data_IF_366612415489
#
_entry.id   IF_366612415489
#
_cell.length_a   1.000
_cell.length_b   1.000
_cell.length_c   1.000
_cell.angle_alpha   90.00
_cell.angle_beta   90.00
_cell.angle_gamma   90.00
#
_symmetry.space_group_name_H-M   'P 1'
#
loop_
_entity.id
_entity.type
_entity.pdbx_description
1 polymer ?
#
# COMPACT_ATOMS: atom_id res chain seq x y z
N UNK A 1 26.52 54.08 58.07
CA UNK A 1 24.76 53.92 57.77
C UNK A 1 23.88 54.30 56.77
N UNK A 2 23.78 53.96 55.47
CA UNK A 2 23.34 52.55 54.83
C UNK A 2 23.37 52.67 53.66
N UNK A 3 24.05 51.75 52.56
CA UNK A 3 24.54 51.56 52.18
C UNK A 3 23.35 51.47 50.48
N UNK A 4 23.20 52.25 49.44
CA UNK A 4 21.85 51.95 48.39
C UNK A 4 22.54 50.99 47.65
N UNK A 5 22.28 49.78 47.50
CA UNK A 5 22.86 48.82 46.67
C UNK A 5 22.41 48.82 44.85
N UNK A 6 23.29 48.43 44.16
CA UNK A 6 22.75 49.17 42.64
C UNK A 6 21.94 47.58 42.25
N UNK A 7 20.64 47.50 42.02
CA UNK A 7 19.92 46.45 41.63
C UNK A 7 20.43 46.33 39.72
N UNK A 8 21.09 45.64 39.48
CA UNK A 8 21.19 45.07 37.95
C UNK A 8 20.67 44.29 37.88
N UNK A 9 19.17 44.25 36.95
CA UNK A 9 18.50 43.72 36.02
C UNK A 9 19.13 42.39 35.05
N UNK A 10 19.28 41.30 35.55
CA UNK A 10 19.79 39.96 34.74
C UNK A 10 18.57 39.88 33.88
N UNK A 11 18.20 40.29 32.61
CA UNK A 11 17.24 39.44 31.87
C UNK A 11 18.23 38.32 31.32
N UNK A 12 17.54 37.13 31.61
CA UNK A 12 17.81 35.72 31.46
C UNK A 12 16.98 35.78 30.00
N UNK A 13 18.01 35.95 28.72
CA UNK A 13 17.28 35.70 27.43
C UNK A 13 17.46 34.77 27.43
N UNK A 14 16.33 33.36 27.77
CA UNK A 14 16.61 32.06 27.39
C UNK A 14 16.31 31.91 26.14
N UNK A 15 17.28 31.92 25.28
CA UNK A 15 17.61 31.23 23.94
C UNK A 15 17.17 29.12 24.34
N UNK A 16 16.29 29.48 24.05
CA UNK A 16 15.49 27.82 24.18
C UNK A 16 15.21 27.13 22.88
N UNK A 17 16.43 27.09 22.01
CA UNK A 17 15.66 26.29 20.37
C UNK A 17 15.32 24.58 21.05
N UNK A 18 14.17 24.40 20.70
CA UNK A 18 12.90 23.82 21.28
C UNK A 18 12.54 23.74 19.89
N UNK A 19 12.86 23.09 18.56
CA UNK A 19 12.11 22.71 17.44
C UNK A 19 12.44 21.49 17.18
N UNK A 20 13.00 20.66 17.82
CA UNK A 20 13.73 19.00 17.37
C UNK A 20 12.05 18.46 18.43
N UNK A 21 10.64 18.65 18.37
CA UNK A 21 9.83 17.69 19.03
C UNK A 21 10.05 16.55 17.77
N UNK A 22 10.80 15.69 17.38
CA UNK A 22 10.72 14.47 16.81
C UNK A 22 9.24 13.85 17.08
N UNK A 23 8.85 13.71 15.75
CA UNK A 23 7.38 13.53 15.64
C UNK A 23 7.60 12.11 15.60
N UNK A 24 7.28 11.45 16.51
CA UNK A 24 7.27 10.30 17.08
C UNK A 24 6.16 9.68 15.24
N UNK A 25 6.68 8.68 14.70
CA UNK A 25 6.26 8.62 13.55
C UNK A 25 5.03 7.42 13.92
N UNK A 26 3.77 7.66 13.46
CA UNK A 26 2.92 6.90 14.30
C UNK A 26 3.30 5.67 13.52
N UNK A 27 2.58 4.22 13.81
CA UNK A 27 2.80 3.31 13.44
C UNK A 27 2.17 3.16 12.09
N UNK A 28 3.34 2.70 11.12
CA UNK A 28 2.62 2.40 9.72
C UNK A 28 1.81 1.13 9.97
N UNK A 29 0.21 1.77 9.23
CA UNK A 29 -0.64 0.88 9.44
C UNK A 29 -0.33 -0.11 7.93
N UNK A 30 -0.20 -1.75 9.27
CA UNK A 30 0.36 -2.96 7.74
C UNK A 30 -1.00 -3.65 7.32
N UNK A 31 -2.38 -2.81 7.12
CA UNK A 31 -3.18 -3.62 7.43
C UNK A 31 -4.69 -3.53 5.98
N UNK A 32 -3.51 -2.65 4.84
CA UNK A 32 -4.52 -2.93 3.65
C UNK A 32 -3.09 -3.12 2.37
N UNK A 33 -4.52 -2.79 1.13
CA UNK A 33 -2.92 -2.51 -0.13
C UNK A 33 -3.71 -1.46 -0.25
N UNK A 34 -3.10 -0.29 -1.71
CA UNK A 34 -4.05 0.35 -1.95
C UNK A 34 -4.01 0.08 -3.62
N UNK A 35 -5.02 0.25 -4.49
CA UNK A 35 -5.48 0.13 -6.11
C UNK A 35 -5.01 1.26 -6.51
N UNK A 36 -4.16 1.57 -7.75
CA UNK A 36 -4.12 2.71 -8.16
C UNK A 36 -4.83 1.95 -9.48
N UNK A 37 -5.87 2.76 -9.99
CA UNK A 37 -6.88 2.01 -11.47
C UNK A 37 -5.88 3.02 -12.73
N UNK A 38 -5.27 4.53 -12.43
CA UNK A 38 -4.81 4.86 -13.80
C UNK A 38 -2.94 3.94 -13.90
N UNK A 39 -2.39 3.67 -12.76
CA UNK A 39 -1.02 3.78 -13.19
C UNK A 39 -1.34 1.90 -13.14
N UNK A 40 -2.01 1.56 -12.63
CA UNK A 40 -2.22 0.00 -11.98
C UNK A 40 -1.50 -0.57 -11.36
N UNK A 41 -0.95 0.12 -10.40
CA UNK A 41 -0.16 -0.34 -9.19
C UNK A 41 -1.07 -0.97 -8.42
N UNK A 42 -0.75 -2.12 -7.64
CA UNK A 42 -1.01 -2.69 -6.14
C UNK A 42 0.37 -2.55 -5.39
N UNK A 43 0.06 -1.16 -4.34
CA UNK A 43 1.25 -1.59 -3.63
C UNK A 43 0.50 -2.13 -1.62
N UNK A 44 1.45 -2.68 -1.03
CA UNK A 44 0.81 -3.00 0.37
C UNK A 44 1.19 -1.56 0.88
N UNK A 45 -0.07 -1.29 1.37
CA UNK A 45 0.70 -0.08 3.00
C UNK A 45 0.98 1.23 1.92
N UNK A 46 1.82 1.72 2.49
CA UNK A 46 2.59 3.70 1.99
C UNK A 46 3.91 2.92 1.24
N UNK A 47 3.52 1.63 1.47
CA UNK A 47 4.95 1.41 0.53
C UNK A 47 5.60 1.53 -0.97
N UNK A 48 6.98 2.19 -1.59
CA UNK A 48 6.78 2.67 -2.64
C UNK A 48 7.23 1.10 -3.54
N UNK A 49 7.42 -0.06 -3.32
CA UNK A 49 7.22 -1.63 -3.81
C UNK A 49 6.53 -1.49 -4.13
N UNK A 50 5.66 -1.82 -5.33
CA UNK A 50 4.38 -2.00 -5.54
C UNK A 50 4.18 -3.23 -6.19
N UNK A 51 3.25 -3.62 -7.01
CA UNK A 51 3.03 -4.97 -8.07
C UNK A 51 2.55 -4.33 -8.76
N UNK A 52 2.86 -4.44 -10.22
CA UNK A 52 1.94 -4.25 -11.21
C UNK A 52 0.57 -4.72 -11.75
N UNK A 53 -0.14 -4.33 -11.64
CA UNK A 53 -1.27 -5.74 -11.88
C UNK A 53 -1.94 -5.63 -13.50
N UNK A 54 -0.75 -5.21 -14.44
CA UNK A 54 -0.54 -5.46 -15.58
C UNK A 54 0.35 -6.91 -16.24
N UNK A 55 0.95 -7.23 -15.04
CA UNK A 55 1.80 -8.29 -15.10
C UNK A 55 0.94 -9.73 -15.57
N UNK A 56 -0.53 -9.69 -14.58
CA UNK A 56 -1.30 -10.58 -15.12
C UNK A 56 -1.96 -10.78 -16.16
N UNK A 57 -0.87 -10.16 -17.28
CA UNK A 57 -1.67 -10.63 -19.02
C UNK A 57 -0.31 -10.96 -19.41
N UNK A 58 0.97 -11.09 -19.09
CA UNK A 58 1.80 -11.91 -19.80
C UNK A 58 2.40 -13.07 -18.55
N UNK A 59 1.42 -13.36 -17.57
CA UNK A 59 1.48 -13.98 -16.59
C UNK A 59 0.45 -14.95 -16.70
N UNK A 60 -0.69 -14.72 -17.24
CA UNK A 60 -2.14 -15.49 -17.27
C UNK A 60 -1.93 -16.99 -16.66
N UNK A 61 -1.00 -17.68 -17.40
CA UNK A 61 -1.06 -19.26 -16.80
C UNK A 61 -0.83 -19.42 -15.38
N UNK A 62 -0.31 -19.03 -15.19
CA UNK A 62 -0.33 -18.68 -13.21
C UNK A 62 -0.78 -18.03 -12.37
N UNK A 63 -2.31 -17.53 -13.27
CA UNK A 63 -3.48 -16.76 -12.14
C UNK A 63 -4.24 -17.93 -11.50
N UNK A 64 -3.77 -19.56 -11.30
CA UNK A 64 -4.79 -19.91 -10.66
C UNK A 64 -4.97 -20.21 -9.53
N UNK A 65 -3.81 -19.72 -8.64
CA UNK A 65 -4.12 -19.57 -7.20
C UNK A 65 -5.33 -18.13 -6.75
N UNK A 66 -5.28 -16.99 -7.50
CA UNK A 66 -6.12 -15.99 -7.55
C UNK A 66 -7.34 -16.42 -8.01
N UNK A 67 -7.67 -17.36 -9.11
CA UNK A 67 -8.89 -17.75 -9.91
C UNK A 67 -9.46 -18.65 -8.59
N UNK A 68 -8.87 -19.89 -8.12
CA UNK A 68 -9.59 -20.20 -6.69
C UNK A 68 -9.87 -19.57 -5.69
N UNK A 69 -9.02 -19.06 -5.01
CA UNK A 69 -9.11 -18.65 -3.96
C UNK A 69 -10.86 -17.56 -4.37
N UNK A 70 -10.84 -16.64 -5.17
CA UNK A 70 -12.18 -16.13 -6.10
C UNK A 70 -13.18 -16.51 -6.19
N UNK A 71 -12.89 -18.10 -6.74
CA UNK A 71 -14.13 -18.50 -7.31
C UNK A 71 -14.26 -18.14 -8.18
N UNK A 72 -13.62 -17.79 -9.26
CA UNK A 72 -14.03 -17.00 -10.50
C UNK A 72 -12.55 -16.80 -11.44
N UNK A 73 -12.71 -17.04 -12.77
CA UNK A 73 -11.74 -16.88 -13.82
C UNK A 73 -11.00 -15.52 -13.77
N UNK A 74 -9.70 -15.35 -14.49
CA UNK A 74 -9.53 -14.01 -14.60
C UNK A 74 -10.10 -14.53 -16.75
N UNK A 75 -10.75 -14.18 -16.87
CA UNK A 75 -11.06 -14.15 -18.76
C UNK A 75 -10.44 -12.97 -19.46
N UNK A 76 -10.07 -13.21 -20.56
CA UNK A 76 -9.91 -11.77 -21.71
C UNK A 76 -11.24 -11.64 -22.19
N UNK A 77 -10.76 -10.66 -22.89
CA UNK A 77 -9.47 -9.69 -23.96
C UNK A 77 -8.71 -8.80 -22.85
N UNK A 78 -9.92 -8.44 -21.55
CA UNK A 78 -9.26 -7.76 -20.51
C UNK A 78 -9.04 -8.33 -19.33
N UNK A 79 -7.82 -8.95 -19.25
CA UNK A 79 -7.03 -9.98 -17.70
C UNK A 79 -6.92 -8.70 -16.78
N UNK A 80 -6.39 -7.88 -17.22
CA UNK A 80 -6.18 -7.07 -15.91
C UNK A 80 -7.69 -6.12 -15.37
N UNK A 81 -8.69 -5.87 -16.26
CA UNK A 81 -9.74 -5.42 -15.80
C UNK A 81 -10.71 -6.66 -15.04
N UNK A 82 -10.51 -7.82 -15.57
CA UNK A 82 -11.22 -8.86 -14.86
C UNK A 82 -10.40 -9.19 -13.54
N UNK A 83 -9.18 -9.07 -13.30
CA UNK A 83 -8.55 -9.12 -12.09
C UNK A 83 -8.89 -8.02 -11.40
N UNK A 84 -8.86 -6.80 -11.56
CA UNK A 84 -9.17 -5.45 -10.73
C UNK A 84 -10.80 -5.38 -10.41
N UNK A 85 -11.81 -6.08 -11.01
CA UNK A 85 -12.86 -6.61 -10.80
C UNK A 85 -13.35 -7.88 -9.76
N UNK A 86 -12.41 -8.51 -9.59
CA UNK A 86 -12.25 -9.82 -8.18
C UNK A 86 -11.56 -9.00 -7.06
N UNK A 87 -10.66 -8.02 -7.10
CA UNK A 87 -10.21 -7.15 -6.50
C UNK A 87 -11.01 -6.28 -5.37
N UNK A 88 -11.79 -5.70 -6.14
CA UNK A 88 -12.49 -4.50 -6.06
C UNK A 88 -14.11 -4.53 -5.73
N UNK A 89 -14.40 -5.37 -6.42
CA UNK A 89 -16.05 -6.34 -6.30
C UNK A 89 -15.93 -7.39 -6.20
N UNK A 90 -15.50 -8.18 -5.25
CA UNK A 90 -15.11 -9.72 -5.08
C UNK A 90 -16.47 -10.54 -5.04
N UNK A 91 -16.74 -11.61 -5.25
CA UNK A 91 -17.74 -11.94 -5.46
C UNK A 91 -17.21 -13.36 -4.37
N UNK A 92 -17.58 -13.11 -3.58
CA UNK A 92 -17.53 -14.11 -2.07
C UNK A 92 -16.47 -13.87 -1.06
N UNK A 93 -15.58 -12.94 -1.30
CA UNK A 93 -14.77 -12.21 -0.42
C UNK A 93 -15.66 -12.00 0.78
N UNK A 94 -15.39 -11.70 2.06
CA UNK A 94 -15.48 -11.58 3.26
C UNK A 94 -15.36 -9.38 3.39
N UNK A 95 -14.38 -9.26 2.21
CA UNK A 95 -14.11 -7.98 2.27
C UNK A 95 -15.25 -6.86 0.96
N UNK A 96 -14.97 -5.62 1.84
CA UNK A 96 -14.98 -4.07 0.34
C UNK A 96 -14.08 -3.57 -0.15
N UNK A 97 -14.24 -3.18 -0.85
CA UNK A 97 -12.89 -2.16 -1.32
C UNK A 97 -13.42 -0.33 -0.48
N UNK A 98 -12.61 0.21 0.24
CA UNK A 98 -12.85 1.75 0.10
C UNK A 98 -12.30 2.22 -0.93
N UNK A 99 -12.95 3.40 -1.62
CA UNK A 99 -12.90 4.03 -2.54
C UNK A 99 -12.50 5.16 -1.30
N UNK A 100 -10.68 5.69 -1.85
CA UNK A 100 -9.76 6.88 -1.24
C UNK A 100 -9.59 8.00 -1.64
N UNK A 101 -10.11 8.21 -3.05
CA UNK A 101 -9.44 9.29 -3.56
C UNK A 101 -10.88 9.96 -4.97
N UNK A 102 -11.35 11.29 -4.39
CA UNK A 102 -12.57 11.93 -4.75
C UNK A 102 -12.49 11.29 -6.54
N UNK A 103 -11.94 11.43 -6.96
CA UNK A 103 -11.85 11.47 -8.34
C UNK A 103 -11.83 9.73 -8.54
N UNK A 104 -11.67 8.80 -7.76
CA UNK A 104 -12.19 7.21 -8.33
C UNK A 104 -11.17 6.62 -8.27
N UNK A 105 -9.66 7.37 -8.56
CA UNK A 105 -8.55 6.58 -9.48
C UNK A 105 -7.84 5.70 -7.98
N UNK A 106 -8.04 6.36 -6.71
CA UNK A 106 -7.67 5.28 -5.58
C UNK A 106 -8.39 4.12 -4.67
N UNK A 107 -8.24 3.31 -4.47
CA UNK A 107 -8.98 1.95 -3.16
C UNK A 107 -8.04 1.68 -2.91
N UNK A 108 -8.77 1.51 -1.52
CA UNK A 108 -7.96 0.71 -0.19
C UNK A 108 -8.83 -0.89 -0.41
N UNK A 109 -7.63 -1.70 -0.37
CA UNK A 109 -8.41 -3.19 0.38
C UNK A 109 -7.86 -3.66 1.54
N UNK A 110 -8.47 -4.09 2.19
CA UNK A 110 -7.59 -4.56 3.46
C UNK A 110 -6.86 -6.05 3.14
N UNK A 111 -5.65 -5.58 4.06
CA UNK A 111 -4.45 -7.08 3.33
C UNK A 111 -5.33 -8.55 4.70
N UNK A 112 -5.91 -9.30 3.43
CA UNK A 112 -6.22 -10.71 4.17
C UNK A 112 -6.32 -12.16 3.03
N UNK A 113 -6.37 -13.00 2.73
CA UNK A 113 -6.24 -14.18 2.77
C UNK A 113 -5.95 -13.47 0.61
N UNK A 114 -7.02 -13.12 0.50
CA UNK A 114 -7.70 -13.04 -0.79
C UNK A 114 -6.54 -11.91 -1.63
N UNK A 115 -6.39 -10.93 -0.96
CA UNK A 115 -6.19 -9.55 -1.51
C UNK A 115 -4.19 -10.08 -1.68
N UNK A 116 -3.58 -10.82 -0.37
CA UNK A 116 -2.23 -11.32 -0.15
C UNK A 116 -1.50 -12.44 -1.27
N UNK A 117 -3.24 -13.10 -1.67
CA UNK A 117 -2.82 -14.44 -2.91
C UNK A 117 -2.94 -13.53 -4.30
N UNK A 118 -2.56 -12.69 -4.45
CA UNK A 118 -3.14 -11.38 -5.31
C UNK A 118 -1.82 -10.58 -5.47
N UNK A 119 -1.26 -10.20 -3.98
CA UNK A 119 0.12 -9.74 -3.98
C UNK A 119 1.22 -10.94 -4.43
N UNK A 120 1.35 -12.08 -3.32
CA UNK A 120 1.98 -13.15 -3.97
C UNK A 120 2.26 -13.73 -5.63
N UNK A 121 0.97 -14.08 -6.39
CA UNK A 121 0.48 -14.07 -7.63
C UNK A 121 1.49 -12.58 -8.49
N UNK A 122 1.57 -11.54 -8.03
CA UNK A 122 1.84 -10.71 -9.27
C UNK A 122 3.31 -10.58 -9.10
N UNK A 123 3.59 -10.47 -7.66
CA UNK A 123 5.39 -10.93 -7.40
C UNK A 123 6.04 -12.08 -8.41
N UNK A 124 5.51 -13.29 -8.22
CA UNK A 124 5.96 -14.61 -8.86
C UNK A 124 6.15 -14.17 -10.08
N UNK A 125 5.09 -13.17 -10.68
CA UNK A 125 5.34 -12.76 -12.33
C UNK A 125 5.96 -12.31 -12.58
N UNK A 126 6.02 -11.41 -11.75
CA UNK A 126 6.88 -10.56 -11.90
C UNK A 126 8.53 -10.79 -12.09
N UNK A 127 8.71 -12.01 -10.74
CA UNK A 127 10.39 -12.04 -10.45
C UNK A 127 10.49 -13.42 -11.74
N UNK A 128 9.74 -13.79 -12.32
CA UNK A 128 9.89 -15.22 -13.25
C UNK A 128 10.22 -14.22 -14.57
N UNK A 129 9.19 -13.54 -14.85
CA UNK A 129 10.01 -12.59 -15.97
C UNK A 129 11.12 -11.54 -15.87
N UNK A 130 11.57 -11.00 -14.90
CA UNK A 130 12.66 -10.11 -15.43
C UNK A 130 13.91 -10.86 -13.86
N UNK A 131 14.00 -11.68 -13.21
CA UNK A 131 14.65 -12.69 -12.55
C UNK A 131 15.24 -14.55 -12.71
N UNK A 132 13.99 -14.84 -13.39
CA UNK A 132 13.86 -16.08 -14.02
C UNK A 132 13.58 -16.91 -12.99
N UNK A 133 12.87 -16.47 -11.94
CA UNK A 133 12.16 -17.24 -11.25
C UNK A 133 11.19 -18.50 -11.80
N UNK A 134 11.60 -19.72 -10.98
CA UNK A 134 10.60 -20.38 -11.66
C UNK A 134 9.49 -21.11 -11.09
N UNK A 135 8.28 -20.69 -11.29
CA UNK A 135 6.86 -20.75 -10.45
C UNK A 135 6.67 -22.05 -11.03
N UNK A 136 6.48 -22.49 -9.44
CA UNK A 136 5.85 -24.36 -9.35
C UNK A 136 4.73 -24.26 -8.28
N UNK A 137 3.79 -24.75 -9.37
CA UNK A 137 2.28 -25.23 -8.91
C UNK A 137 2.60 -25.87 -7.17
#
# INVERSE_FOLDING_TARGET
MLRVITATFITLTLTGCMDSITKLSEPVDTSYYTVDLKDYSYCRESSSNCQNLTSIVSGTQYAGPVEDIYGSKISGPNYRGSLLRMILEPQGASYKAEKISANGRFYRVPANEYTDTVWKVLGDINESLYNNKIITD
#
